data_IF_974552229178
#
_entry.id   IF_974552229178
#
_cell.length_a   1.000
_cell.length_b   1.000
_cell.length_c   1.000
_cell.angle_alpha   90.00
_cell.angle_beta   90.00
_cell.angle_gamma   90.00
#
_symmetry.space_group_name_H-M   'P 1'
#
loop_
_entity.id
_entity.type
_entity.pdbx_description
1 polymer ?
#
# COMPACT_ATOMS: atom_id res chain seq x y z
N UNK A 1 -26.13 -60.29 -15.05
CA UNK A 1 -26.09 -58.96 -14.49
C UNK A 1 -25.91 -58.41 -16.21
N UNK A 2 -26.79 -57.27 -16.35
CA UNK A 2 -26.63 -57.26 -17.86
C UNK A 2 -25.78 -56.04 -18.24
N UNK A 3 -25.49 -56.27 -19.44
CA UNK A 3 -24.39 -55.28 -19.70
C UNK A 3 -24.84 -53.74 -19.82
N UNK A 4 -26.13 -53.81 -20.37
CA UNK A 4 -26.58 -52.54 -20.02
C UNK A 4 -26.98 -51.73 -18.82
N UNK A 5 -26.97 -52.87 -17.99
CA UNK A 5 -27.23 -51.92 -16.54
C UNK A 5 -26.27 -51.28 -15.95
N UNK A 6 -24.83 -52.48 -16.37
CA UNK A 6 -23.50 -51.58 -16.31
C UNK A 6 -23.27 -50.42 -16.96
N UNK A 7 -23.91 -50.18 -17.83
CA UNK A 7 -23.11 -48.98 -18.98
C UNK A 7 -23.67 -47.71 -18.23
N UNK A 8 -25.41 -48.17 -17.91
CA UNK A 8 -26.18 -46.95 -17.06
C UNK A 8 -26.13 -47.06 -15.49
N UNK A 9 -25.12 -47.81 -14.91
CA UNK A 9 -24.65 -47.66 -13.71
C UNK A 9 -23.63 -46.50 -13.87
N UNK A 10 -22.44 -47.11 -14.67
CA UNK A 10 -21.17 -46.39 -14.66
C UNK A 10 -21.52 -44.99 -15.21
N UNK A 11 -22.70 -44.61 -16.48
CA UNK A 11 -22.70 -43.70 -16.70
C UNK A 11 -23.35 -42.69 -15.80
N UNK A 12 -24.12 -42.88 -14.57
CA UNK A 12 -24.95 -42.12 -13.88
C UNK A 12 -23.71 -42.13 -12.55
N UNK A 13 -22.69 -42.67 -12.02
CA UNK A 13 -21.57 -42.62 -11.42
C UNK A 13 -20.77 -41.64 -12.18
N UNK A 14 -20.34 -41.37 -13.29
CA UNK A 14 -19.82 -40.44 -14.11
C UNK A 14 -20.29 -39.19 -13.80
N UNK A 15 -21.76 -38.84 -14.00
CA UNK A 15 -22.62 -37.55 -13.88
C UNK A 15 -22.64 -37.23 -12.20
N UNK A 16 -22.20 -38.08 -11.27
CA UNK A 16 -22.18 -37.92 -9.95
C UNK A 16 -20.74 -37.34 -9.60
N UNK A 17 -19.43 -37.96 -10.37
CA UNK A 17 -18.36 -37.17 -10.23
C UNK A 17 -17.96 -35.98 -10.66
N UNK A 18 -18.19 -35.59 -12.41
CA UNK A 18 -18.52 -34.40 -12.70
C UNK A 18 -19.35 -33.43 -12.11
N UNK A 19 -20.25 -33.80 -11.72
CA UNK A 19 -21.01 -32.95 -10.21
C UNK A 19 -20.52 -33.11 -9.01
N UNK A 20 -19.81 -33.67 -8.64
CA UNK A 20 -18.93 -33.17 -7.49
C UNK A 20 -17.82 -32.20 -7.56
N UNK A 21 -17.05 -32.56 -8.40
CA UNK A 21 -16.04 -31.72 -9.44
C UNK A 21 -16.75 -30.67 -9.40
N UNK A 22 -17.61 -30.06 -9.83
CA UNK A 22 -18.35 -28.92 -10.15
C UNK A 22 -18.43 -28.00 -8.88
N UNK A 23 -19.17 -29.13 -7.86
CA UNK A 23 -19.74 -28.46 -6.26
C UNK A 23 -18.14 -27.93 -5.94
N UNK A 24 -17.16 -29.05 -5.87
CA UNK A 24 -15.89 -28.49 -5.19
C UNK A 24 -14.79 -27.15 -5.99
N UNK A 25 -14.82 -27.40 -7.19
CA UNK A 25 -14.48 -25.59 -8.23
C UNK A 25 -15.39 -24.80 -7.74
N UNK A 26 -16.39 -24.70 -7.72
CA UNK A 26 -17.05 -23.50 -6.67
C UNK A 26 -17.17 -23.53 -4.95
N UNK A 27 -16.99 -24.30 -4.53
CA UNK A 27 -16.37 -24.24 -3.28
C UNK A 27 -14.77 -23.77 -3.13
N UNK A 28 -14.19 -24.11 -3.88
CA UNK A 28 -12.65 -23.64 -3.88
C UNK A 28 -12.80 -22.05 -4.03
N UNK A 29 -13.36 -21.70 -5.39
CA UNK A 29 -13.77 -20.42 -6.07
C UNK A 29 -13.92 -19.27 -4.76
N UNK A 30 -14.98 -19.93 -4.44
CA UNK A 30 -16.03 -19.25 -2.95
C UNK A 30 -14.63 -19.05 -1.69
N UNK A 31 -13.98 -19.86 -1.38
CA UNK A 31 -12.91 -19.82 -0.60
C UNK A 31 -11.89 -18.41 -0.62
N UNK A 32 -11.79 -18.74 -2.40
CA UNK A 32 -10.56 -17.95 -2.40
C UNK A 32 -11.21 -16.08 -2.67
N UNK A 33 -12.51 -16.38 -2.69
CA UNK A 33 -13.49 -15.16 -3.43
C UNK A 33 -13.04 -14.61 -1.21
N UNK A 34 -13.37 -15.13 -0.69
CA UNK A 34 -13.70 -14.87 1.21
C UNK A 34 -12.07 -14.70 1.28
N UNK A 35 -11.43 -15.22 0.78
CA UNK A 35 -9.84 -14.79 1.42
C UNK A 35 -9.40 -13.59 1.03
N UNK A 36 -10.13 -13.11 -0.37
CA UNK A 36 -9.78 -11.98 -1.27
C UNK A 36 -9.84 -11.03 -0.69
N UNK A 37 -11.66 -11.22 -0.32
CA UNK A 37 -11.88 -9.22 0.11
C UNK A 37 -11.83 -9.69 1.50
N UNK A 38 -11.21 -10.67 2.30
CA UNK A 38 -10.59 -10.09 3.69
C UNK A 38 -9.24 -9.39 3.37
N UNK A 39 -8.54 -9.65 2.71
CA UNK A 39 -6.79 -9.31 2.27
C UNK A 39 -7.56 -7.74 2.04
N UNK A 40 -8.38 -7.41 0.88
CA UNK A 40 -8.85 -6.34 0.35
C UNK A 40 -9.13 -5.37 1.48
N UNK A 41 -10.34 -5.76 2.70
CA UNK A 41 -10.70 -4.90 3.53
C UNK A 41 -9.90 -4.71 4.33
N UNK A 42 -8.74 -5.56 4.50
CA UNK A 42 -7.72 -5.24 5.36
C UNK A 42 -6.64 -3.73 4.61
N UNK A 43 -6.33 -4.43 3.63
CA UNK A 43 -5.52 -2.91 2.57
C UNK A 43 -6.27 -1.85 2.86
N UNK A 44 -7.43 -1.73 2.63
CA UNK A 44 -8.55 -0.86 3.00
C UNK A 44 -8.52 0.33 4.38
N UNK A 45 -8.26 -0.52 5.11
CA UNK A 45 -7.90 -0.33 6.49
C UNK A 45 -6.71 0.60 7.08
N UNK A 46 -5.69 -0.14 6.33
CA UNK A 46 -4.55 0.46 6.32
C UNK A 46 -4.16 1.79 5.16
N UNK A 47 -4.77 1.62 4.04
CA UNK A 47 -5.17 2.80 3.36
C UNK A 47 -5.88 4.05 4.15
N UNK A 48 -6.68 4.08 4.58
CA UNK A 48 -7.43 4.91 5.88
C UNK A 48 -7.13 5.40 6.78
N UNK A 49 -6.03 4.27 7.57
CA UNK A 49 -4.81 5.12 9.04
C UNK A 49 -3.81 5.52 7.90
N UNK A 50 -3.14 5.27 6.41
CA UNK A 50 -2.24 6.39 6.07
C UNK A 50 -2.91 7.73 5.64
N UNK A 51 -3.93 7.25 5.29
CA UNK A 51 -4.91 8.59 4.56
C UNK A 51 -4.78 9.78 5.98
N UNK A 52 -5.24 9.32 7.19
CA UNK A 52 -5.76 10.19 8.43
C UNK A 52 -4.05 10.43 9.12
N UNK A 53 -2.89 10.01 8.85
CA UNK A 53 -1.63 9.84 9.15
C UNK A 53 -1.12 11.15 8.29
N UNK A 54 -1.06 11.55 6.75
CA UNK A 54 -0.66 12.40 6.01
C UNK A 54 -1.54 13.30 6.18
N UNK A 55 -2.73 13.55 6.53
CA UNK A 55 -3.54 14.33 6.65
C UNK A 55 -3.43 15.18 7.77
N UNK A 56 -2.85 14.47 9.42
CA UNK A 56 -2.33 14.84 10.23
C UNK A 56 -0.90 15.58 10.01
N UNK A 57 -0.08 15.27 9.52
CA UNK A 57 1.05 15.59 8.63
C UNK A 57 0.74 16.83 7.81
N UNK A 58 0.22 17.00 7.07
CA UNK A 58 0.08 18.52 6.54
C UNK A 58 -0.96 19.34 7.17
N UNK A 59 -1.52 19.42 8.14
CA UNK A 59 -2.26 20.35 9.50
C UNK A 59 -1.02 20.47 10.26
N UNK A 60 0.04 19.79 10.50
CA UNK A 60 1.38 19.93 11.37
C UNK A 60 2.35 20.79 10.48
N UNK A 61 2.79 20.73 9.37
CA UNK A 61 3.02 21.35 8.22
C UNK A 61 2.89 22.92 7.91
N UNK A 62 1.56 22.84 7.92
CA UNK A 62 0.92 24.08 7.74
C UNK A 62 0.93 24.78 9.06
N UNK A 63 0.84 24.60 10.17
CA UNK A 63 1.45 25.35 11.40
C UNK A 63 3.10 25.61 11.34
N UNK A 64 3.44 24.05 10.87
CA UNK A 64 5.16 25.09 10.56
C UNK A 64 5.32 26.05 9.63
N UNK A 65 4.71 25.92 8.43
CA UNK A 65 4.59 27.18 7.46
C UNK A 65 4.29 28.80 8.07
N UNK A 66 2.84 28.74 8.54
CA UNK A 66 3.03 30.30 9.23
C UNK A 66 3.33 30.83 10.30
N UNK A 67 3.15 29.45 11.49
CA UNK A 67 3.95 29.66 12.53
C UNK A 67 5.54 30.27 12.71
N UNK A 68 6.29 29.66 11.55
CA UNK A 68 7.54 30.05 11.02
C UNK A 68 8.82 29.92 12.38
N UNK A 69 8.54 28.71 12.93
CA UNK A 69 9.05 27.96 14.21
C UNK A 69 10.80 28.32 13.66
N UNK A 70 10.96 28.46 12.61
CA UNK A 70 12.73 28.05 12.30
C UNK A 70 13.41 29.42 12.03
N UNK A 71 12.57 30.34 12.17
CA UNK A 71 12.97 32.19 11.74
C UNK A 71 13.46 31.77 10.49
N UNK A 72 12.45 31.68 9.50
CA UNK A 72 13.22 31.54 8.33
C UNK A 72 13.33 32.84 7.69
N UNK A 73 14.02 34.05 6.89
CA UNK A 73 14.39 35.00 6.34
C UNK A 73 14.10 35.60 5.43
N UNK A 74 14.44 34.21 4.45
CA UNK A 74 14.25 34.22 2.78
C UNK A 74 13.03 32.80 2.41
N UNK A 75 12.64 33.48 1.28
CA UNK A 75 10.99 32.76 0.59
C UNK A 75 11.97 31.40 0.46
N UNK A 76 12.93 31.63 0.08
CA UNK A 76 14.06 30.51 -0.50
C UNK A 76 14.16 29.29 0.34
N UNK A 77 13.84 29.45 1.72
CA UNK A 77 13.88 28.18 2.77
C UNK A 77 12.75 27.51 3.44
N UNK A 78 11.55 28.34 2.83
CA UNK A 78 10.48 27.96 2.71
C UNK A 78 10.42 26.62 1.53
N UNK A 79 11.27 26.27 0.66
CA UNK A 79 10.50 25.69 -0.74
C UNK A 79 10.99 23.79 -0.31
N UNK A 80 11.63 23.75 0.89
CA UNK A 80 11.58 22.18 1.33
C UNK A 80 10.41 21.65 2.38
N UNK A 81 10.03 22.39 2.95
CA UNK A 81 8.66 22.60 3.58
C UNK A 81 7.05 22.56 2.57
N UNK A 82 7.47 23.56 1.68
CA UNK A 82 6.49 23.00 0.85
C UNK A 82 6.45 22.42 0.21
N UNK A 83 7.84 21.81 -0.80
CA UNK A 83 7.56 20.46 -1.16
C UNK A 83 7.15 19.27 -0.47
N UNK A 84 7.38 18.85 0.98
CA UNK A 84 6.74 18.21 1.95
C UNK A 84 5.83 18.00 2.09
N UNK A 85 5.18 19.45 2.35
CA UNK A 85 3.46 19.60 2.36
C UNK A 85 2.51 19.05 1.27
N UNK A 86 3.38 19.76 -0.09
CA UNK A 86 2.28 19.24 -1.39
C UNK A 86 2.89 17.60 -1.33
N UNK A 87 4.10 17.07 -0.92
CA UNK A 87 4.43 15.64 -0.91
C UNK A 87 3.07 14.95 0.16
N UNK A 88 2.83 15.37 1.30
CA UNK A 88 1.65 14.90 2.04
C UNK A 88 0.25 14.77 0.90
N UNK A 89 -0.33 16.35 0.71
CA UNK A 89 -1.55 16.66 -0.05
C UNK A 89 -1.64 15.32 -1.18
N UNK A 90 -0.49 15.29 -1.51
CA UNK A 90 -0.54 14.56 -2.97
C UNK A 90 -0.46 12.67 -2.57
N UNK A 91 0.22 12.60 -1.82
CA UNK A 91 -0.06 11.23 -1.46
C UNK A 91 -1.42 11.13 -0.37
N UNK A 92 -1.99 11.68 -0.04
CA UNK A 92 -3.53 11.61 1.03
C UNK A 92 -4.32 11.21 -0.59
N UNK A 93 -4.20 12.39 -1.32
CA UNK A 93 -5.16 12.27 -2.90
C UNK A 93 -5.33 10.87 -3.17
N UNK A 94 -3.77 10.75 -3.96
CA UNK A 94 -3.83 8.91 -4.35
C UNK A 94 -4.22 8.27 -3.92
N UNK A 95 -3.94 7.81 -2.69
CA UNK A 95 -4.52 7.18 -0.99
C UNK A 95 -6.32 6.94 -1.48
N UNK A 96 -6.45 8.01 -1.35
CA UNK A 96 -7.77 8.22 -1.20
C UNK A 96 -8.72 7.84 -2.87
N UNK A 97 -7.84 8.06 -3.93
CA UNK A 97 -8.33 7.27 -4.81
C UNK A 97 -8.11 6.14 -5.17
N UNK A 98 -7.21 5.54 -4.62
CA UNK A 98 -6.99 3.93 -4.24
C UNK A 98 -7.86 3.17 -3.82
N UNK A 99 -8.15 4.35 -2.67
CA UNK A 99 -9.68 3.14 -2.04
C UNK A 99 -10.44 3.36 -2.87
N UNK A 100 -10.95 4.37 -3.59
CA UNK A 100 -12.31 4.44 -4.01
C UNK A 100 -11.91 3.53 -5.95
N UNK A 101 -10.83 3.35 -6.05
CA UNK A 101 -11.12 2.32 -7.12
C UNK A 101 -10.77 1.05 -6.27
N UNK A 102 -10.27 0.64 -5.28
CA UNK A 102 -10.71 -0.47 -5.05
C UNK A 102 -12.49 -1.16 -4.34
N UNK A 103 -13.01 0.15 -4.37
CA UNK A 103 -14.19 0.18 -3.52
C UNK A 103 -15.09 -0.31 -5.21
N UNK A 104 -14.61 0.03 -6.01
CA UNK A 104 -15.55 0.06 -7.61
C UNK A 104 -15.17 -1.35 -7.87
N UNK A 105 -14.39 -2.19 -7.88
CA UNK A 105 -13.91 -3.38 -7.93
C UNK A 105 -15.02 -4.48 -7.49
N UNK A 106 -15.96 -4.62 -8.09
CA UNK A 106 -17.43 -5.60 -7.60
C UNK A 106 -16.60 -7.21 -8.05
N UNK A 107 -15.80 -7.90 -6.95
CA UNK A 107 -15.65 -9.47 -7.02
C UNK A 107 -16.94 -10.53 -7.48
N UNK A 108 -17.22 -10.26 -8.44
CA UNK A 108 -18.57 -11.28 -9.30
C UNK A 108 -17.52 -12.59 -9.44
N UNK A 109 -18.56 -13.35 -9.53
CA UNK A 109 -18.43 -15.24 -9.27
C UNK A 109 -17.97 -15.23 -10.95
N UNK A 110 -18.23 -14.74 -12.17
CA UNK A 110 -17.96 -14.68 -13.28
C UNK A 110 -16.60 -13.94 -13.69
N UNK A 111 -16.26 -12.91 -13.54
CA UNK A 111 -14.83 -13.05 -13.56
C UNK A 111 -13.80 -12.37 -12.48
N UNK A 112 -13.71 -13.40 -11.72
CA UNK A 112 -12.90 -12.93 -10.50
C UNK A 112 -11.41 -13.27 -10.54
N UNK A 113 -10.97 -13.56 -11.50
CA UNK A 113 -9.77 -13.93 -12.22
C UNK A 113 -9.44 -12.03 -12.87
N UNK A 114 -10.28 -11.61 -13.56
CA UNK A 114 -10.24 -10.21 -13.85
C UNK A 114 -10.09 -9.76 -13.12
N UNK A 115 -10.88 -9.97 -11.83
CA UNK A 115 -11.19 -8.82 -10.83
C UNK A 115 -9.88 -9.20 -9.74
N UNK A 116 -9.17 -9.97 -9.68
CA UNK A 116 -7.90 -10.07 -9.14
C UNK A 116 -6.85 -9.25 -9.78
N UNK A 117 -6.64 -9.46 -11.38
CA UNK A 117 -5.97 -8.54 -11.91
C UNK A 117 -5.97 -7.10 -11.29
N UNK A 118 -7.37 -6.88 -11.82
CA UNK A 118 -7.30 -5.35 -11.80
C UNK A 118 -6.90 -5.18 -10.17
N UNK A 119 -7.41 -5.60 -9.28
CA UNK A 119 -7.07 -5.28 -7.83
C UNK A 119 -5.45 -5.36 -7.83
N UNK A 120 -4.55 -6.37 -8.38
CA UNK A 120 -3.06 -6.28 -8.14
C UNK A 120 -2.65 -4.97 -8.67
N UNK A 121 -3.15 -4.86 -9.94
CA UNK A 121 -2.60 -3.69 -10.93
C UNK A 121 -2.70 -2.64 -10.49
N UNK A 122 -3.98 -2.32 -9.30
CA UNK A 122 -3.99 -1.13 -8.97
C UNK A 122 -3.11 -1.01 -7.77
N UNK A 123 -3.17 -2.30 -6.73
CA UNK A 123 -2.05 -2.21 -5.82
C UNK A 123 -0.44 -2.05 -6.02
N UNK A 124 -0.30 -2.72 -7.39
CA UNK A 124 0.65 -2.39 -7.97
C UNK A 124 1.85 -0.84 -7.96
N UNK A 125 0.59 -0.06 -9.28
CA UNK A 125 1.02 1.36 -9.05
C UNK A 125 0.99 1.86 -7.71
N UNK A 126 -0.05 1.73 -6.66
CA UNK A 126 -0.02 2.57 -5.58
C UNK A 126 1.39 1.84 -4.62
N UNK A 127 1.85 0.82 -4.57
CA UNK A 127 2.80 0.71 -3.49
C UNK A 127 4.25 1.46 -4.24
N UNK A 128 4.36 1.74 -6.14
CA UNK A 128 5.26 2.20 -6.54
C UNK A 128 5.72 3.35 -6.48
N UNK A 129 4.52 3.91 -6.40
CA UNK A 129 4.46 5.56 -5.97
C UNK A 129 4.37 5.53 -4.89
N UNK A 130 3.98 4.91 -3.62
CA UNK A 130 4.26 5.51 -2.20
C UNK A 130 6.23 5.15 -1.76
N UNK A 131 6.51 4.33 -2.23
CA UNK A 131 8.29 4.42 -2.42
C UNK A 131 8.62 5.81 -2.89
N UNK A 132 8.51 6.03 -4.42
CA UNK A 132 8.60 6.97 -4.38
C UNK A 132 8.48 8.41 -3.60
N UNK A 133 7.48 8.74 -3.36
CA UNK A 133 6.94 9.89 -2.31
C UNK A 133 7.44 9.89 -0.80
N UNK A 134 8.17 8.63 -0.70
CA UNK A 134 8.33 8.40 0.68
C UNK A 134 10.09 8.77 0.67
N UNK A 135 10.44 8.13 -0.15
CA UNK A 135 12.43 8.89 -1.10
C UNK A 135 12.07 10.32 -1.17
N UNK A 136 11.07 10.95 -1.54
CA UNK A 136 10.96 12.28 -1.65
C UNK A 136 10.68 13.24 -0.57
N UNK A 137 10.22 12.80 0.68
CA UNK A 137 9.92 13.11 1.77
C UNK A 137 11.02 13.39 2.38
N UNK A 138 11.70 11.84 2.67
CA UNK A 138 13.07 11.85 3.21
C UNK A 138 14.66 13.10 2.63
N UNK A 139 14.14 13.25 1.20
CA UNK A 139 14.98 14.16 0.52
C UNK A 139 14.92 15.98 1.21
N UNK A 140 13.33 15.79 0.88
CA UNK A 140 13.18 17.09 1.63
C UNK A 140 13.06 17.54 2.84
N UNK A 141 12.75 16.14 3.90
CA UNK A 141 13.34 16.08 5.29
C UNK A 141 14.71 16.71 5.47
N UNK A 142 15.59 16.39 4.76
CA UNK A 142 17.03 16.23 5.43
C UNK A 142 17.40 17.54 4.44
N UNK A 143 16.77 18.47 3.42
CA UNK A 143 17.02 19.87 2.92
C UNK A 143 16.75 20.74 3.79
N UNK A 144 15.51 20.21 4.60
CA UNK A 144 14.79 21.54 5.57
C UNK A 144 16.41 21.63 6.86
N UNK A 145 16.64 20.19 7.12
CA UNK A 145 17.71 20.11 7.64
C UNK A 145 19.09 21.08 7.26
N UNK A 146 19.50 21.16 6.41
CA UNK A 146 20.50 21.99 5.52
C UNK A 146 20.02 23.32 5.27
N UNK A 147 18.76 23.79 5.23
CA UNK A 147 18.39 24.95 5.55
C UNK A 147 18.47 25.71 7.08
N UNK A 148 18.71 24.87 8.00
CA UNK A 148 18.62 25.52 9.20
C UNK A 148 20.16 25.87 9.40
N UNK A 149 21.19 24.84 9.04
CA UNK A 149 22.26 25.04 8.82
C UNK A 149 22.92 26.57 9.16
N UNK A 150 22.44 27.38 7.62
CA UNK A 150 22.85 28.65 7.07
C UNK A 150 22.42 29.88 8.19
N UNK A 151 20.58 29.27 9.16
CA UNK A 151 20.88 30.22 9.68
C UNK A 151 21.10 29.95 11.27
N UNK A 152 21.27 29.54 11.61
CA UNK A 152 22.28 28.71 12.82
C UNK A 152 23.31 28.59 13.44
N UNK A 153 24.32 28.66 12.26
CA UNK A 153 25.69 28.62 12.20
C UNK A 153 26.38 29.73 13.16
N UNK A 154 25.77 31.30 12.69
CA UNK A 154 26.46 32.73 13.81
C UNK A 154 25.68 32.81 14.97
N UNK A 155 24.67 31.44 15.31
CA UNK A 155 24.32 31.35 16.78
C UNK A 155 25.40 30.33 17.74
N UNK A 156 25.36 29.50 17.33
CA UNK A 156 26.15 28.02 17.71
C UNK A 156 27.50 27.85 17.69
N UNK A 157 27.63 28.09 16.57
CA UNK A 157 29.00 27.74 15.77
C UNK A 157 28.75 26.13 15.28
N UNK A 158 29.79 26.16 13.53
CA UNK A 158 29.52 24.82 12.96
C UNK A 158 29.73 23.84 13.69
N UNK A 159 30.40 23.36 14.26
CA UNK A 159 30.46 22.23 15.01
C UNK A 159 28.96 21.22 15.66
N UNK A 160 28.62 22.66 16.32
CA UNK A 160 27.28 22.01 17.50
C UNK A 160 26.08 21.93 16.13
N UNK A 161 26.40 22.51 15.21
CA UNK A 161 24.83 22.78 14.04
C UNK A 161 25.31 21.18 13.00
N UNK A 162 26.42 20.82 12.66
CA UNK A 162 26.80 20.13 11.79
C UNK A 162 26.53 18.23 12.63
N UNK A 163 26.87 18.61 14.08
CA UNK A 163 26.39 17.51 14.91
C UNK A 163 25.06 17.85 15.31
N UNK A 164 24.64 18.22 15.35
CA UNK A 164 22.73 18.28 15.25
C UNK A 164 22.08 17.91 14.22
N UNK A 165 22.54 17.70 12.78
CA UNK A 165 22.39 18.13 11.42
C UNK A 165 22.61 16.25 11.33
N UNK A 166 23.60 15.85 11.71
CA UNK A 166 24.11 14.45 11.58
C UNK A 166 23.18 13.43 12.76
N UNK A 167 23.10 13.93 14.25
CA UNK A 167 22.04 13.26 14.85
C UNK A 167 20.41 13.53 14.31
N UNK A 168 19.93 14.33 13.62
CA UNK A 168 18.75 14.91 13.16
C UNK A 168 18.60 13.41 11.77
N UNK A 169 19.58 13.74 10.63
CA UNK A 169 19.69 12.36 9.84
C UNK A 169 19.91 11.09 10.47
N UNK A 170 20.56 10.51 11.78
CA UNK A 170 20.89 9.81 12.19
C UNK A 170 19.52 8.92 12.63
N UNK A 171 18.52 10.13 13.05
CA UNK A 171 17.04 9.56 13.87
C UNK A 171 16.20 9.39 12.50
N UNK A 172 16.27 10.24 11.33
CA UNK A 172 15.39 10.02 10.03
C UNK A 172 15.66 8.65 9.94
N UNK A 173 16.93 8.24 9.91
CA UNK A 173 17.42 7.08 9.34
C UNK A 173 16.64 5.82 9.58
N UNK A 174 16.89 6.20 11.60
CA UNK A 174 16.56 5.08 12.14
C UNK A 174 14.89 4.86 12.20
N UNK A 175 14.13 6.15 11.99
CA UNK A 175 12.54 5.69 12.00
C UNK A 175 12.33 5.21 10.67
N UNK A 176 13.18 5.74 10.16
CA UNK A 176 12.59 5.26 8.29
C UNK A 176 12.85 3.56 8.54
N UNK A 177 14.13 3.16 8.97
CA UNK A 177 14.58 1.77 8.80
C UNK A 177 13.41 0.46 10.48
N UNK A 178 13.08 1.48 11.14
CA UNK A 178 12.37 0.82 11.80
C UNK A 178 10.69 1.07 11.67
N UNK A 179 9.98 2.17 10.79
CA UNK A 179 9.02 1.79 10.17
C UNK A 179 8.82 0.69 9.13
N UNK A 180 9.69 0.57 8.32
CA UNK A 180 9.67 -0.16 7.41
C UNK A 180 9.93 -2.09 8.03
N UNK A 181 10.32 -1.98 9.27
CA UNK A 181 10.37 -3.32 10.08
C UNK A 181 9.39 -3.74 11.03
N UNK A 182 8.12 -2.81 10.97
CA UNK A 182 7.19 -3.13 12.12
C UNK A 182 5.97 -3.96 11.27
N UNK A 183 5.65 -4.97 11.52
CA UNK A 183 4.80 -6.06 11.03
C UNK A 183 3.35 -5.08 10.68
N UNK A 184 2.81 -3.84 11.11
CA UNK A 184 1.61 -3.18 11.01
C UNK A 184 1.74 -2.24 10.10
N UNK A 185 3.01 -1.87 9.80
CA UNK A 185 3.18 -0.86 8.53
C UNK A 185 2.85 -1.95 7.10
N UNK A 186 2.19 -1.08 6.85
CA UNK A 186 1.78 -2.13 5.10
C UNK A 186 2.55 -2.88 4.40
N UNK A 187 3.04 -3.93 5.11
CA UNK A 187 4.19 -5.21 4.39
C UNK A 187 3.29 -5.17 2.82
N UNK A 188 3.16 -4.60 2.11
CA UNK A 188 2.51 -5.15 0.88
C UNK A 188 3.52 -5.86 0.33
N UNK A 189 4.32 -6.01 -0.12
CA UNK A 189 4.80 -7.81 -0.27
C UNK A 189 4.39 -8.57 -0.02
N UNK A 190 3.30 -8.85 1.59
CA UNK A 190 2.68 -10.32 1.63
C UNK A 190 1.32 -10.29 1.30
N UNK A 191 0.96 -9.16 1.21
CA UNK A 191 -0.66 -9.33 0.61
C UNK A 191 -0.75 -9.22 -1.17
N UNK A 192 0.75 -8.95 -1.75
CA UNK A 192 0.81 -8.58 -2.82
C UNK A 192 0.73 -10.24 -3.24
N UNK A 193 2.00 -11.13 -2.53
CA UNK A 193 2.45 -12.84 -2.30
C UNK A 193 0.95 -13.55 -2.21
N UNK A 194 0.00 -12.97 -1.54
CA UNK A 194 -1.25 -13.81 -1.28
C UNK A 194 -1.84 -13.66 -2.40
N UNK A 195 -2.57 -12.23 -3.43
CA UNK A 195 -2.97 -12.12 -4.16
C UNK A 195 -2.69 -13.01 -5.20
N UNK A 196 -1.18 -12.86 -5.35
CA UNK A 196 -0.88 -14.00 -6.59
C UNK A 196 -0.69 -15.13 -6.46
N UNK A 197 -0.62 -15.92 -5.38
CA UNK A 197 -1.12 -17.21 -4.95
C UNK A 197 -2.28 -17.62 -5.02
N UNK A 198 -3.47 -16.65 -4.67
CA UNK A 198 -4.65 -16.83 -4.80
C UNK A 198 -5.37 -16.76 -6.10
N UNK A 199 -4.10 -16.28 -7.42
CA UNK A 199 -4.21 -16.27 -8.62
C UNK A 199 -3.64 -16.98 -9.36
N UNK A 200 -2.82 -18.00 -8.72
CA UNK A 200 -2.31 -18.97 -9.14
C UNK A 200 -3.55 -20.40 -9.14
N UNK A 201 -3.91 -20.61 -8.28
CA UNK A 201 -4.77 -21.08 -7.51
C UNK A 201 -6.04 -20.97 -8.48
N UNK A 202 -6.54 -19.87 -8.46
CA UNK A 202 -7.50 -19.95 -9.61
C UNK A 202 -7.47 -20.37 -10.98
N UNK A 203 -6.04 -20.34 -11.59
CA UNK A 203 -5.69 -20.51 -13.03
C UNK A 203 -5.10 -22.28 -12.80
N UNK A 204 -4.99 -22.48 -11.95
CA UNK A 204 -5.18 -24.12 -11.88
C UNK A 204 -6.69 -24.87 -11.79
N UNK A 205 -7.30 -24.10 -11.28
CA UNK A 205 -8.96 -24.82 -11.27
C UNK A 205 -9.37 -24.53 -12.77
N UNK A 206 -8.90 -23.85 -13.75
CA UNK A 206 -9.72 -23.28 -15.19
C UNK A 206 -8.50 -22.99 -15.99
N UNK A 207 -7.69 -24.43 -16.44
CA UNK A 207 -7.08 -24.30 -17.28
C UNK A 207 -7.36 -23.80 -18.65
N UNK A 208 -7.89 -22.95 -19.09
CA UNK A 208 -8.53 -22.20 -20.00
C UNK A 208 -7.52 -21.11 -20.41
#
# INVERSE_FOLDING_TARGET
MNLDELKTAWREYDSRLAATEEINQKVIASMIRERSVSRIARIRRHYTGMICLFLFYTVFLAFCFFGNPFDYTSRAQYIPLAALMLSCIVMAIFLFRARIALKKISLDKQNLQESLLQIIAVYLKYRRFFRYTVIFMFSSSVLISFGRIIVDIPKYGIESIVFSALVFCALLVFSFYYAGKKPEWPNLGKEEKGLRADLEELKELNPQ
#
